data_IF_104217245334
#
_entry.id   IF_104217245334
#
_cell.length_a   1.000
_cell.length_b   1.000
_cell.length_c   1.000
_cell.angle_alpha   90.00
_cell.angle_beta   90.00
_cell.angle_gamma   90.00
#
_symmetry.space_group_name_H-M   'P 1'
#
loop_
_entity.id
_entity.type
_entity.pdbx_description
1 polymer ?
#
# COMPACT_ATOMS: atom_id res chain seq x y z
N UNK A 1 -0.10 33.41 8.54
CA UNK A 1 0.71 34.79 8.15
C UNK A 1 1.37 35.24 9.30
N UNK A 2 3.15 34.96 9.05
CA UNK A 2 3.57 35.51 10.30
C UNK A 2 4.28 34.50 11.17
N UNK A 3 3.62 33.39 10.68
CA UNK A 3 4.48 31.89 11.32
C UNK A 3 5.33 31.19 10.49
N UNK A 4 6.37 30.71 11.58
CA UNK A 4 7.37 30.37 11.18
C UNK A 4 7.46 29.10 10.42
N UNK A 5 7.89 29.08 8.98
CA UNK A 5 7.40 27.54 8.06
C UNK A 5 8.17 26.14 8.78
N UNK A 6 9.16 26.49 9.26
CA UNK A 6 10.13 25.09 9.89
C UNK A 6 9.03 24.73 11.41
N UNK A 7 8.12 25.47 12.22
CA UNK A 7 7.64 24.90 13.26
C UNK A 7 6.25 23.92 12.11
N UNK A 8 6.33 22.82 11.83
CA UNK A 8 5.89 21.97 10.97
C UNK A 8 4.47 21.39 12.11
N UNK A 9 4.47 20.95 13.24
CA UNK A 9 3.63 20.41 14.42
C UNK A 9 2.90 21.39 14.98
N UNK A 10 3.51 22.58 15.20
CA UNK A 10 2.56 23.58 15.27
C UNK A 10 1.23 24.13 14.62
N UNK A 11 2.26 24.30 13.29
CA UNK A 11 1.29 24.60 11.83
C UNK A 11 -0.25 23.71 12.14
N UNK A 12 0.63 22.48 11.73
CA UNK A 12 -0.36 21.48 11.54
C UNK A 12 -1.69 21.02 12.87
N UNK A 13 -1.44 21.40 13.85
CA UNK A 13 -2.26 20.67 14.53
C UNK A 13 -2.71 22.34 14.91
N UNK A 14 -2.48 23.48 14.93
CA UNK A 14 -3.59 24.82 14.30
C UNK A 14 -4.24 24.35 13.58
N UNK A 15 -4.03 24.21 12.52
CA UNK A 15 -5.03 23.69 10.92
C UNK A 15 -6.23 22.95 11.62
N UNK A 16 -5.48 21.56 12.57
CA UNK A 16 -6.43 20.40 12.95
C UNK A 16 -7.37 20.42 13.80
N UNK A 17 -6.94 20.94 15.24
CA UNK A 17 -7.50 21.11 16.33
C UNK A 17 -8.39 21.97 16.48
N UNK A 18 -7.77 23.52 16.02
CA UNK A 18 -8.22 24.73 16.44
C UNK A 18 -8.90 25.44 14.90
N UNK A 19 -8.39 25.16 13.81
CA UNK A 19 -8.73 25.84 12.86
C UNK A 19 -10.05 24.68 12.53
N UNK A 20 -10.30 23.35 11.90
CA UNK A 20 -11.37 22.69 11.75
C UNK A 20 -11.96 22.52 12.63
N UNK A 21 -11.25 21.71 14.03
CA UNK A 21 -11.56 20.97 15.49
C UNK A 21 -12.76 20.42 15.18
N UNK A 22 -12.99 19.24 14.19
CA UNK A 22 -14.39 18.40 13.96
C UNK A 22 -13.46 16.91 14.33
N UNK A 23 -14.02 16.24 15.09
CA UNK A 23 -13.48 14.63 15.61
C UNK A 23 -14.90 13.86 15.03
N UNK A 24 -14.50 12.59 14.64
CA UNK A 24 -15.42 11.26 15.01
C UNK A 24 -14.97 10.56 16.08
N UNK A 25 -15.76 9.44 16.13
CA UNK A 25 -15.17 8.18 17.36
C UNK A 25 -13.77 7.48 16.83
N UNK A 26 -12.81 8.03 16.01
CA UNK A 26 -11.19 7.68 15.95
C UNK A 26 -10.34 8.77 15.80
N UNK A 27 -11.33 10.22 15.95
CA UNK A 27 -10.29 11.72 16.56
C UNK A 27 -10.48 12.36 15.19
N UNK A 28 -9.54 13.36 14.67
CA UNK A 28 -9.44 14.36 14.16
C UNK A 28 -10.12 14.23 12.29
N UNK A 29 -11.48 14.24 12.46
CA UNK A 29 -11.34 13.90 10.72
C UNK A 29 -11.61 14.69 9.50
N UNK A 30 -11.25 16.40 10.42
CA UNK A 30 -10.92 17.33 9.19
C UNK A 30 -12.10 17.54 8.08
N UNK A 31 -13.54 17.65 8.69
CA UNK A 31 -14.71 17.78 7.81
C UNK A 31 -14.85 19.26 7.30
N UNK A 32 -14.41 19.86 8.27
CA UNK A 32 -14.92 21.35 7.87
C UNK A 32 -13.97 22.28 7.12
N UNK A 33 -13.15 21.75 7.22
CA UNK A 33 -12.31 22.78 6.34
C UNK A 33 -11.74 21.29 5.30
N UNK A 34 -11.84 20.35 5.17
CA UNK A 34 -10.82 19.37 4.31
C UNK A 34 -9.57 18.72 4.28
N UNK A 35 -9.59 17.43 4.53
CA UNK A 35 -8.08 16.88 4.74
C UNK A 35 -7.37 17.06 3.50
N UNK A 36 -7.85 17.29 2.11
CA UNK A 36 -7.06 17.94 1.50
C UNK A 36 -6.61 19.18 1.29
N UNK A 37 -7.53 19.95 2.21
CA UNK A 37 -6.95 21.55 2.16
C UNK A 37 -5.98 21.78 3.20
N UNK A 38 -5.97 21.23 4.10
CA UNK A 38 -5.38 20.55 5.15
C UNK A 38 -3.67 20.12 4.83
N UNK A 39 -3.83 18.98 3.83
CA UNK A 39 -2.87 17.96 4.00
C UNK A 39 -2.22 19.10 2.64
N UNK A 40 -2.68 20.17 1.45
CA UNK A 40 -2.16 20.66 0.69
C UNK A 40 -1.38 21.93 1.29
N UNK A 41 -1.26 22.56 2.88
CA UNK A 41 -1.17 23.41 3.01
C UNK A 41 0.15 22.63 3.55
N UNK A 42 0.02 21.93 4.95
CA UNK A 42 0.85 20.69 5.59
C UNK A 42 2.15 20.50 4.52
N UNK A 43 1.99 20.16 3.46
CA UNK A 43 3.22 19.96 2.10
C UNK A 43 3.53 20.93 1.80
N UNK A 44 2.95 21.73 1.48
CA UNK A 44 3.95 23.23 1.02
C UNK A 44 4.67 23.81 2.19
N UNK A 45 4.19 24.34 3.28
CA UNK A 45 4.67 24.41 4.81
C UNK A 45 5.97 23.52 4.54
N UNK A 46 6.13 21.67 4.59
CA UNK A 46 7.18 21.05 4.72
C UNK A 46 7.93 21.62 4.07
N UNK A 47 7.84 21.81 2.50
CA UNK A 47 8.88 22.06 1.01
C UNK A 47 9.34 23.48 1.73
N UNK A 48 8.55 24.90 2.40
CA UNK A 48 9.48 25.91 2.62
C UNK A 48 10.14 25.82 3.70
N UNK A 49 10.29 24.64 4.90
CA UNK A 49 10.49 24.54 5.98
C UNK A 49 11.97 23.66 5.30
N UNK A 50 12.14 23.22 4.46
CA UNK A 50 13.53 22.36 3.86
C UNK A 50 14.15 23.83 3.39
N UNK A 51 13.44 24.63 2.58
CA UNK A 51 13.65 25.64 1.74
C UNK A 51 14.60 26.50 2.60
N UNK A 52 13.58 26.84 4.05
CA UNK A 52 14.45 27.60 5.00
C UNK A 52 15.82 26.87 5.35
N UNK A 53 15.62 26.17 5.70
CA UNK A 53 16.68 25.18 6.41
C UNK A 53 18.15 25.09 5.58
N UNK A 54 17.83 25.23 4.03
CA UNK A 54 19.01 24.59 3.09
C UNK A 54 19.05 23.74 2.72
N UNK A 55 18.16 22.61 3.09
CA UNK A 55 18.41 21.01 3.00
C UNK A 55 17.61 20.69 2.15
N UNK A 56 17.63 19.01 1.53
CA UNK A 56 16.70 18.47 0.86
C UNK A 56 15.88 18.28 1.65
N UNK A 57 14.22 18.04 0.85
CA UNK A 57 12.66 17.62 1.75
C UNK A 57 13.06 16.66 2.38
N UNK A 58 13.84 15.33 2.18
CA UNK A 58 13.80 14.26 2.66
C UNK A 58 14.64 14.28 3.85
N UNK A 59 15.57 15.16 4.06
CA UNK A 59 16.34 15.64 5.26
C UNK A 59 15.60 16.27 5.88
N UNK A 60 14.79 17.37 5.73
CA UNK A 60 14.19 17.87 6.89
C UNK A 60 12.81 16.97 6.96
N UNK A 61 12.50 15.93 6.61
CA UNK A 61 11.19 15.02 6.86
C UNK A 61 12.23 14.19 7.94
N UNK A 62 13.54 14.11 7.93
CA UNK A 62 14.30 12.66 8.98
C UNK A 62 14.05 13.95 10.34
N UNK A 63 14.48 14.96 10.05
CA UNK A 63 14.88 15.93 11.38
C UNK A 63 13.38 15.49 11.70
N UNK A 64 12.54 15.89 11.41
CA UNK A 64 11.04 16.00 11.80
C UNK A 64 10.71 15.44 12.59
N UNK A 65 10.53 13.83 11.95
CA UNK A 65 10.60 12.30 12.39
C UNK A 65 11.74 11.90 13.41
N UNK A 66 12.63 12.51 13.81
CA UNK A 66 14.14 12.35 14.43
C UNK A 66 14.72 11.21 14.14
N UNK A 67 14.63 10.64 12.57
CA UNK A 67 15.47 10.32 12.07
C UNK A 67 16.77 9.67 11.95
N UNK A 68 18.11 9.59 12.38
CA UNK A 68 19.16 10.06 12.34
C UNK A 68 20.04 9.49 10.84
N UNK A 69 19.11 8.50 10.48
CA UNK A 69 19.91 7.31 9.28
C UNK A 69 18.68 6.97 8.46
N UNK A 70 18.53 7.57 7.74
CA UNK A 70 17.32 7.40 6.64
C UNK A 70 17.96 6.67 5.07
N UNK A 71 17.03 5.64 4.85
CA UNK A 71 17.29 4.41 3.98
C UNK A 71 16.53 4.86 2.52
N UNK A 72 17.06 4.03 1.39
CA UNK A 72 16.14 4.43 0.27
C UNK A 72 15.42 3.31 0.80
N UNK A 73 13.94 3.19 0.09
CA UNK A 73 13.05 2.07 -0.05
C UNK A 73 13.17 1.35 -1.22
N UNK A 74 13.17 -0.45 -0.44
CA UNK A 74 12.31 -1.59 -1.76
C UNK A 74 11.22 -0.69 -2.71
N UNK A 75 11.23 -0.64 -3.72
CA UNK A 75 9.57 -0.43 -4.76
C UNK A 75 8.81 -1.85 -4.80
N UNK A 76 7.98 -1.59 -4.52
CA UNK A 76 6.67 -2.37 -4.61
C UNK A 76 5.86 -1.61 -6.12
N UNK A 77 6.22 -2.82 -7.06
CA UNK A 77 5.42 -2.09 -7.97
C UNK A 77 4.08 -3.04 -8.64
N UNK A 78 3.13 -2.48 -8.50
CA UNK A 78 2.00 -3.02 -9.51
C UNK A 78 1.81 -3.66 -10.64
N UNK A 79 1.80 -4.86 -10.88
CA UNK A 79 2.01 -4.87 -12.44
C UNK A 79 0.84 -5.58 -12.79
N UNK A 80 0.02 -6.17 -12.03
CA UNK A 80 -1.88 -6.61 -12.59
C UNK A 80 -2.98 -6.37 -12.02
N UNK A 81 -3.79 -5.95 -11.98
CA UNK A 81 -4.75 -5.15 -11.64
C UNK A 81 -5.86 -5.87 -11.67
N UNK A 82 -6.77 -6.33 -10.28
CA UNK A 82 -7.87 -7.10 -10.20
C UNK A 82 -8.72 -5.89 -9.38
N UNK A 83 -9.87 -6.12 -8.58
CA UNK A 83 -10.14 -5.25 -7.77
C UNK A 83 -11.55 -4.22 -8.09
N UNK A 84 -11.87 -3.51 -7.68
CA UNK A 84 -12.34 -2.32 -8.32
C UNK A 84 -11.49 -1.32 -9.31
N UNK A 85 -10.07 -1.68 -9.32
CA UNK A 85 -9.05 -0.81 -10.74
C UNK A 85 -8.93 -1.74 -12.07
N UNK A 86 -9.62 -2.73 -11.95
CA UNK A 86 -10.19 -3.25 -13.24
C UNK A 86 -11.81 -4.23 -13.92
N UNK A 87 -11.58 -3.91 -14.92
CA UNK A 87 -13.11 -4.75 -15.39
C UNK A 87 -12.67 -6.38 -15.77
N UNK A 88 -11.56 -6.40 -15.24
CA UNK A 88 -11.84 -8.02 -15.06
C UNK A 88 -12.73 -8.66 -13.84
N UNK A 89 -12.26 -10.34 -13.96
CA UNK A 89 -13.36 -11.00 -13.21
C UNK A 89 -12.63 -11.13 -11.38
N UNK A 90 -11.06 -10.73 -11.54
CA UNK A 90 -10.04 -10.86 -10.47
C UNK A 90 -10.94 -10.06 -9.40
N UNK A 91 -11.07 -10.80 -8.07
CA UNK A 91 -11.56 -10.04 -7.04
C UNK A 91 -10.43 -9.29 -6.17
N UNK A 92 -9.25 -9.72 -6.52
CA UNK A 92 -8.30 -8.60 -5.35
C UNK A 92 -7.62 -8.36 -6.53
N UNK A 93 -7.25 -6.68 -5.69
CA UNK A 93 -6.75 -5.56 -6.29
C UNK A 93 -5.74 -5.44 -6.72
N UNK A 94 -4.35 -6.23 -6.49
CA UNK A 94 -3.12 -5.27 -6.57
C UNK A 94 -2.14 -6.89 -6.71
N UNK A 95 -1.55 -6.78 -7.92
CA UNK A 95 -0.32 -8.25 -7.70
C UNK A 95 0.92 -7.43 -7.78
N UNK A 96 2.11 -7.09 -6.93
CA UNK A 96 3.13 -6.43 -6.56
C UNK A 96 4.03 -7.68 -7.32
N UNK A 97 5.42 -6.84 -8.04
CA UNK A 97 6.83 -6.99 -7.72
C UNK A 97 7.82 -6.59 -6.58
N UNK A 98 8.38 -6.90 -5.77
CA UNK A 98 9.48 -6.50 -4.89
C UNK A 98 10.73 -6.90 -5.21
N UNK A 99 11.43 -6.24 -6.05
CA UNK A 99 12.97 -6.53 -6.23
C UNK A 99 14.02 -6.46 -4.80
N UNK A 100 13.59 -7.10 -3.96
CA UNK A 100 14.30 -7.28 -2.54
C UNK A 100 15.92 -7.76 -2.75
N UNK A 101 16.48 -8.46 -3.56
CA UNK A 101 17.94 -8.50 -3.82
C UNK A 101 18.45 -7.86 -5.12
N UNK A 102 18.06 -6.70 -5.15
CA UNK A 102 18.55 -5.40 -5.82
C UNK A 102 19.35 -5.08 -4.52
N UNK A 103 20.87 -4.67 -5.22
CA UNK A 103 21.86 -4.02 -4.47
C UNK A 103 21.54 -2.29 -4.38
N UNK A 104 20.85 -1.59 -4.74
CA UNK A 104 20.74 -0.30 -4.97
C UNK A 104 19.24 0.05 -5.34
N UNK A 105 18.37 1.32 -5.15
CA UNK A 105 16.97 1.12 -5.79
C UNK A 105 17.10 1.54 -7.30
N UNK A 106 18.28 1.91 -8.17
CA UNK A 106 18.25 2.16 -9.25
C UNK A 106 18.41 0.87 -9.75
N UNK A 107 18.89 -0.44 -9.44
CA UNK A 107 18.88 -1.60 -9.88
C UNK A 107 17.88 -2.35 -9.39
N UNK A 108 16.90 -1.48 -8.42
CA UNK A 108 15.51 -2.52 -8.27
C UNK A 108 14.38 -1.31 -8.91
N UNK A 109 14.86 -0.55 -9.79
CA UNK A 109 13.94 0.12 -11.00
C UNK A 109 13.88 -0.88 -12.18
N UNK A 110 15.53 -1.03 -12.66
CA UNK A 110 15.70 -2.11 -13.64
C UNK A 110 15.15 -3.18 -13.68
N UNK A 111 14.92 -3.84 -12.74
CA UNK A 111 14.87 -5.13 -12.37
C UNK A 111 12.79 -4.66 -12.79
N UNK A 112 12.31 -3.91 -11.89
CA UNK A 112 10.80 -3.90 -12.17
C UNK A 112 10.60 -3.29 -13.14
N UNK A 113 11.26 -2.51 -14.01
CA UNK A 113 10.95 -2.25 -15.14
C UNK A 113 11.15 -3.67 -16.67
N UNK A 114 11.99 -4.24 -16.17
CA UNK A 114 12.09 -5.39 -17.42
C UNK A 114 11.74 -6.18 -17.26
N UNK A 115 11.34 -6.26 -15.85
CA UNK A 115 9.68 -7.93 -15.09
C UNK A 115 8.73 -7.29 -15.88
N UNK A 116 8.48 -5.69 -15.54
CA UNK A 116 7.29 -5.08 -16.55
C UNK A 116 6.63 -5.72 -17.99
N UNK A 117 7.75 -5.15 -18.66
CA UNK A 117 7.63 -5.14 -20.06
C UNK A 117 7.99 -6.72 -20.45
N UNK A 118 8.31 -7.58 -19.55
CA UNK A 118 8.55 -9.16 -20.39
C UNK A 118 6.96 -9.53 -19.81
N UNK A 119 6.53 -8.83 -18.49
CA UNK A 119 5.04 -9.26 -18.16
C UNK A 119 3.97 -9.08 -19.55
N UNK A 120 4.42 -7.70 -20.25
CA UNK A 120 3.60 -6.94 -21.05
C UNK A 120 3.38 -8.34 -22.73
N UNK A 121 4.70 -8.97 -22.59
CA UNK A 121 4.98 -9.53 -24.10
C UNK A 121 4.47 -11.07 -23.26
N UNK A 122 4.11 -11.54 -22.01
CA UNK A 122 3.69 -12.46 -21.78
C UNK A 122 2.14 -12.75 -22.25
N UNK A 123 1.32 -11.77 -21.40
CA UNK A 123 0.27 -10.73 -21.54
C UNK A 123 -0.14 -10.73 -23.65
N UNK A 124 0.35 -10.05 -24.07
CA UNK A 124 0.26 -9.69 -25.48
C UNK A 124 -0.26 -11.32 -26.12
N UNK A 125 0.64 -12.25 -25.64
CA UNK A 125 0.51 -13.81 -26.32
C UNK A 125 -0.26 -14.23 -25.80
N UNK A 126 -0.55 -14.29 -24.66
CA UNK A 126 -1.23 -15.41 -24.33
C UNK A 126 -3.01 -14.90 -24.01
N UNK A 127 -3.55 -13.35 -24.64
CA UNK A 127 -4.60 -12.63 -24.40
C UNK A 127 -4.42 -11.97 -25.09
N UNK A 128 -3.69 -11.05 -25.88
CA UNK A 128 -3.61 -10.02 -27.45
C UNK A 128 -3.32 -8.79 -26.70
N UNK A 129 -3.46 -7.93 -28.27
CA UNK A 129 -2.93 -7.13 -27.72
C UNK A 129 -3.65 -6.01 -26.94
N UNK A 130 -5.36 -5.91 -26.80
CA UNK A 130 -5.74 -4.97 -26.00
C UNK A 130 -5.77 -5.80 -24.36
N UNK A 131 -5.30 -6.62 -24.03
CA UNK A 131 -5.08 -6.96 -22.60
C UNK A 131 -3.48 -6.34 -22.19
N UNK A 132 -3.15 -5.25 -23.13
CA UNK A 132 -1.54 -4.89 -22.71
C UNK A 132 -1.99 -3.18 -22.60
N UNK A 133 -3.36 -2.75 -22.22
CA UNK A 133 -3.76 -1.10 -21.59
C UNK A 133 -3.50 -1.54 -20.36
N UNK A 134 -3.77 -0.69 -19.62
CA UNK A 134 -3.15 0.03 -18.33
C UNK A 134 -4.57 0.55 -17.30
N UNK A 135 -4.34 -0.24 -16.57
CA UNK A 135 -5.56 0.53 -15.28
C UNK A 135 -4.75 1.38 -14.94
N UNK A 136 -5.83 3.02 -13.57
CA UNK A 136 -5.54 3.42 -13.01
C UNK A 136 -3.59 4.04 -12.55
N UNK A 137 -3.38 2.82 -11.78
CA UNK A 137 -1.83 2.47 -11.83
C UNK A 137 -0.99 2.06 -12.68
N UNK A 138 -1.37 2.11 -13.92
CA UNK A 138 -0.35 1.37 -14.76
C UNK A 138 -0.13 -0.21 -14.67
N UNK A 139 -0.73 -0.49 -14.06
CA UNK A 139 -0.73 -2.70 -13.60
C UNK A 139 -1.58 -2.85 -15.16
N UNK A 140 -1.33 -3.59 -15.54
CA UNK A 140 -2.13 -4.45 -16.97
C UNK A 140 -4.01 -4.93 -16.24
N UNK A 141 -4.87 -5.47 -16.85
CA UNK A 141 -5.69 -5.98 -16.51
C UNK A 141 -6.25 -7.32 -17.46
N UNK A 142 -5.69 -7.89 -17.79
CA UNK A 142 -5.95 -9.06 -18.39
C UNK A 142 -6.93 -9.82 -17.81
N UNK A 143 -8.48 -10.28 -18.89
CA UNK A 143 -9.21 -10.93 -18.25
C UNK A 143 -9.12 -12.43 -18.06
N UNK A 144 -8.07 -12.39 -16.58
CA UNK A 144 -7.55 -13.40 -15.74
C UNK A 144 -9.20 -14.04 -14.72
N UNK A 145 -9.03 -15.85 -14.99
CA UNK A 145 -10.25 -15.96 -13.98
C UNK A 145 -10.06 -16.44 -13.02
N UNK A 146 -8.75 -16.70 -12.72
CA UNK A 146 -8.73 -17.15 -11.13
C UNK A 146 -7.07 -16.32 -10.85
N UNK A 147 -6.95 -15.82 -9.01
CA UNK A 147 -6.03 -15.53 -8.25
C UNK A 147 -4.90 -16.18 -8.89
N UNK A 148 -5.03 -17.29 -8.81
CA UNK A 148 -3.89 -18.02 -9.19
C UNK A 148 -2.82 -17.98 -10.41
N UNK A 149 -3.88 -17.59 -11.68
CA UNK A 149 -2.94 -17.51 -12.77
C UNK A 149 -2.58 -16.48 -13.10
N UNK A 150 -2.88 -15.23 -12.09
CA UNK A 150 -1.88 -13.79 -11.64
C UNK A 150 -0.76 -14.31 -11.39
N UNK A 151 -0.36 -15.08 -10.61
CA UNK A 151 0.57 -14.97 -9.89
C UNK A 151 1.79 -15.96 -11.14
N UNK A 152 1.08 -16.98 -11.75
CA UNK A 152 1.78 -17.82 -12.72
C UNK A 152 2.24 -16.68 -13.58
N UNK A 153 1.51 -15.92 -14.18
CA UNK A 153 1.88 -14.99 -15.56
C UNK A 153 3.08 -14.01 -14.62
N UNK A 154 3.35 -13.32 -13.44
CA UNK A 154 3.95 -13.08 -13.06
C UNK A 154 5.33 -14.17 -12.84
N UNK A 155 5.72 -14.97 -12.49
CA UNK A 155 6.33 -15.94 -12.41
C UNK A 155 6.60 -16.26 -13.72
N UNK A 156 6.00 -16.22 -14.73
CA UNK A 156 6.71 -16.64 -15.86
C UNK A 156 7.72 -15.56 -16.67
N UNK A 157 6.76 -13.94 -15.96
CA UNK A 157 7.60 -12.84 -16.46
C UNK A 157 8.71 -12.87 -15.51
N UNK A 158 8.77 -12.79 -14.41
CA UNK A 158 10.11 -13.00 -13.46
C UNK A 158 11.31 -13.45 -14.06
N UNK A 159 10.94 -15.22 -14.51
CA UNK A 159 11.86 -16.05 -15.10
C UNK A 159 12.61 -15.88 -16.31
N UNK A 160 11.51 -14.91 -17.30
CA UNK A 160 11.75 -14.49 -18.59
C UNK A 160 12.80 -13.21 -18.48
N UNK A 161 12.43 -12.53 -17.70
CA UNK A 161 13.60 -11.32 -17.48
C UNK A 161 14.68 -11.93 -16.78
N UNK A 162 14.76 -12.98 -16.21
CA UNK A 162 16.49 -13.46 -15.02
C UNK A 162 16.43 -12.96 -13.61
N UNK A 163 15.47 -13.04 -13.30
CA UNK A 163 15.02 -12.53 -11.60
C UNK A 163 14.54 -13.39 -10.99
N UNK A 164 14.65 -14.35 -10.97
CA UNK A 164 13.93 -15.21 -9.85
C UNK A 164 14.09 -15.23 -8.71
N UNK A 165 15.84 -15.19 -8.13
CA UNK A 165 16.34 -15.37 -7.27
C UNK A 165 16.58 -13.65 -6.29
N UNK A 166 15.83 -12.72 -7.28
CA UNK A 166 16.22 -11.54 -7.01
C UNK A 166 14.76 -10.72 -6.49
N UNK A 167 13.73 -11.39 -7.05
CA UNK A 167 12.44 -10.74 -6.59
C UNK A 167 11.59 -11.40 -5.58
N UNK A 168 10.23 -10.53 -5.20
CA UNK A 168 9.31 -11.17 -4.16
C UNK A 168 8.24 -10.74 -4.68
N UNK A 169 7.01 -11.43 -4.41
CA UNK A 169 5.62 -11.11 -4.44
C UNK A 169 4.97 -10.72 -3.12
N UNK A 170 4.19 -9.53 -3.53
CA UNK A 170 3.56 -8.81 -2.88
C UNK A 170 1.81 -8.60 -3.10
N UNK A 171 0.79 -8.40 -2.40
CA UNK A 171 -0.22 -8.46 -2.56
C UNK A 171 -1.22 -7.37 -2.49
N UNK A 172 -2.18 -6.62 -2.52
CA UNK A 172 -3.00 -5.55 -2.09
C UNK A 172 -4.68 -6.33 -2.28
N UNK A 173 -5.18 -6.90 -1.70
CA UNK A 173 -6.68 -7.73 -1.58
C UNK A 173 -7.31 -6.85 -1.36
N UNK A 174 -7.75 -5.54 -0.83
CA UNK A 174 -8.39 -5.20 -0.29
C UNK A 174 -10.40 -5.40 -0.21
N UNK A 175 -10.03 -6.49 0.55
CA UNK A 175 -11.13 -7.52 0.73
C UNK A 175 -12.25 -6.68 1.55
N UNK A 176 -12.54 -5.45 1.81
CA UNK A 176 -13.27 -4.58 2.13
C UNK A 176 -14.05 -4.04 0.71
N UNK A 177 -13.83 -4.12 -0.45
CA UNK A 177 -14.23 -4.33 -1.83
C UNK A 177 -15.06 -5.01 -2.22
N UNK A 178 -15.51 -6.46 -1.47
CA UNK A 178 -15.87 -7.63 -1.97
C UNK A 178 -16.27 -8.42 -0.21
N UNK A 179 -16.31 -7.62 0.70
CA UNK A 179 -17.02 -8.18 2.01
C UNK A 179 -18.50 -8.09 1.75
N UNK A 180 -19.38 -9.14 2.20
CA UNK A 180 -20.90 -9.06 2.06
C UNK A 180 -21.82 -8.59 2.95
N UNK A 181 -20.23 -7.87 3.70
CA UNK A 181 -21.26 -7.02 5.15
C UNK A 181 -21.57 -7.76 6.43
N UNK A 182 -21.77 -7.17 7.30
CA UNK A 182 -22.11 -7.60 8.87
C UNK A 182 -23.31 -9.03 8.87
N UNK A 183 -24.26 -8.91 8.32
CA UNK A 183 -25.58 -9.57 8.15
C UNK A 183 -25.03 -10.92 7.57
N UNK A 184 -24.07 -11.28 6.78
CA UNK A 184 -24.00 -12.51 5.85
C UNK A 184 -22.24 -12.61 6.39
N UNK A 185 -21.60 -11.77 6.65
CA UNK A 185 -20.08 -11.92 7.22
C UNK A 185 -19.76 -12.71 6.29
N UNK A 186 -19.46 -12.81 5.01
CA UNK A 186 -18.59 -13.79 4.24
C UNK A 186 -17.83 -12.42 2.94
N UNK A 187 -16.76 -13.14 2.02
CA UNK A 187 -16.39 -12.59 1.14
C UNK A 187 -16.59 -13.08 -0.44
N UNK A 188 -16.87 -12.23 -1.14
CA UNK A 188 -17.38 -12.79 -2.45
C UNK A 188 -16.13 -12.76 -3.74
N UNK A 189 -15.45 -13.90 -3.90
CA UNK A 189 -14.64 -13.55 -4.89
C UNK A 189 -15.49 -13.96 -6.53
N UNK A 190 -16.69 -12.98 -6.53
CA UNK A 190 -16.75 -12.91 -7.75
C UNK A 190 -18.08 -11.95 -8.01
N UNK A 191 -17.69 -10.40 -6.79
CA UNK A 191 -18.26 -9.86 -6.31
C UNK A 191 -18.86 -8.58 -7.47
N UNK A 192 -18.41 -8.69 -8.65
CA UNK A 192 -17.96 -8.39 -10.19
C UNK A 192 -19.29 -8.25 -11.06
N UNK A 193 -19.55 -9.94 -10.77
CA UNK A 193 -20.61 -10.57 -11.52
C UNK A 193 -22.00 -10.15 -10.81
N UNK A 194 -22.95 -9.95 -11.29
CA UNK A 194 -24.23 -9.40 -10.29
C UNK A 194 -24.98 -10.87 -10.49
N UNK A 195 -24.77 -11.61 -10.71
CA UNK A 195 -25.17 -12.96 -10.36
C UNK A 195 -24.29 -13.85 -10.07
N UNK A 196 -23.68 -13.70 -8.72
CA UNK A 196 -22.52 -14.38 -8.57
C UNK A 196 -23.39 -15.75 -7.81
N UNK A 197 -22.62 -16.91 -7.65
CA UNK A 197 -23.30 -18.08 -7.04
C UNK A 197 -22.77 -17.95 -5.67
N UNK A 198 -23.92 -18.23 -4.81
CA UNK A 198 -23.52 -18.12 -3.43
C UNK A 198 -22.25 -19.35 -2.79
N UNK A 199 -21.61 -20.38 -3.56
CA UNK A 199 -20.68 -20.33 -3.50
C UNK A 199 -19.38 -19.79 -3.43
N UNK A 200 -19.47 -18.82 -4.66
CA UNK A 200 -18.17 -17.84 -4.38
C UNK A 200 -18.20 -16.63 -3.05
N UNK A 201 -19.14 -16.97 -2.27
CA UNK A 201 -19.50 -16.37 -0.82
C UNK A 201 -18.63 -17.13 0.43
N UNK A 202 -17.36 -16.90 0.70
CA UNK A 202 -16.67 -17.51 1.47
C UNK A 202 -16.69 -17.15 2.86
N UNK A 203 -15.96 -17.91 3.54
CA UNK A 203 -15.57 -17.43 4.72
C UNK A 203 -14.52 -17.22 5.25
N UNK A 204 -14.30 -16.29 6.13
CA UNK A 204 -12.97 -15.62 6.62
C UNK A 204 -12.12 -16.61 6.88
N UNK A 205 -12.41 -17.64 7.07
CA UNK A 205 -10.82 -19.19 7.38
C UNK A 205 -11.05 -19.80 5.91
N UNK A 206 -12.05 -19.73 5.44
CA UNK A 206 -11.88 -19.87 3.84
C UNK A 206 -11.06 -19.27 3.09
N UNK A 207 -11.29 -17.81 3.03
CA UNK A 207 -10.13 -17.00 2.03
C UNK A 207 -9.05 -16.69 3.41
N UNK A 208 -8.81 -17.33 4.14
CA UNK A 208 -7.56 -17.29 4.72
C UNK A 208 -6.85 -18.75 4.20
N UNK A 209 -7.16 -19.71 3.58
CA UNK A 209 -7.14 -20.69 3.23
C UNK A 209 -6.29 -20.53 1.73
N UNK A 210 -6.71 -20.05 1.42
CA UNK A 210 -7.01 -19.04 -0.05
C UNK A 210 -5.41 -18.60 0.15
N UNK A 211 -5.14 -17.83 0.97
CA UNK A 211 -3.53 -17.04 1.37
C UNK A 211 -2.60 -18.15 1.19
N UNK A 212 -2.65 -18.61 2.54
CA UNK A 212 -1.72 -20.09 2.85
C UNK A 212 -1.70 -21.04 1.61
N UNK A 213 -2.64 -20.88 0.67
CA UNK A 213 -2.36 -21.76 -0.74
C UNK A 213 -1.31 -20.86 -1.37
N UNK A 214 -1.66 -19.71 -1.93
CA UNK A 214 -0.72 -18.59 -2.22
C UNK A 214 0.45 -18.78 -1.64
N UNK A 215 0.77 -18.56 -0.41
CA UNK A 215 2.19 -18.74 -0.16
C UNK A 215 2.96 -19.58 -0.52
N UNK A 216 2.25 -20.88 -0.05
CA UNK A 216 2.53 -22.56 -0.32
C UNK A 216 2.63 -22.49 -1.86
N UNK A 217 2.41 -22.21 -2.72
CA UNK A 217 2.60 -21.93 -4.38
C UNK A 217 3.60 -21.60 -4.47
N UNK A 218 4.14 -20.53 -4.17
CA UNK A 218 5.22 -19.24 -4.02
C UNK A 218 6.74 -19.66 -3.86
N UNK A 219 6.60 -20.69 -2.82
CA UNK A 219 7.40 -20.86 -1.25
C UNK A 219 8.78 -21.37 -1.65
N UNK A 220 8.86 -22.06 -3.29
CA UNK A 220 10.16 -22.36 -3.34
C UNK A 220 10.51 -21.79 -4.89
N UNK A 221 10.02 -20.39 -5.02
CA UNK A 221 10.18 -19.65 -6.44
C UNK A 221 10.19 -17.84 -5.74
N UNK A 222 9.26 -17.06 -6.38
CA UNK A 222 9.35 -15.79 -5.97
C UNK A 222 9.19 -15.29 -4.44
N UNK A 223 7.93 -16.49 -4.00
CA UNK A 223 7.71 -16.26 -2.59
C UNK A 223 6.58 -14.72 -2.56
N UNK A 224 6.09 -15.26 -1.59
CA UNK A 224 5.00 -13.94 -1.10
C UNK A 224 5.28 -13.56 0.00
N UNK A 225 5.88 -12.53 0.16
CA UNK A 225 6.29 -11.68 1.42
C UNK A 225 5.69 -10.51 1.86
N UNK A 226 4.27 -10.29 1.38
CA UNK A 226 3.80 -9.22 1.78
C UNK A 226 2.10 -9.42 1.40
N UNK A 227 0.81 -9.52 2.22
CA UNK A 227 -0.37 -9.09 2.16
C UNK A 227 -1.08 -7.92 2.23
N UNK A 228 -1.82 -7.18 1.67
CA UNK A 228 -2.73 -5.68 2.29
C UNK A 228 -3.79 -6.37 2.03
N UNK A 229 -4.50 -5.85 3.23
CA UNK A 229 -5.78 -5.35 3.50
C UNK A 229 -6.27 -6.84 3.26
N UNK A 230 -6.03 -8.16 4.28
CA UNK A 230 -6.43 -10.01 3.60
C UNK A 230 -7.87 -10.49 4.42
N UNK A 231 -8.61 -8.64 5.33
CA UNK A 231 -9.89 -8.91 5.19
C UNK A 231 -10.90 -7.45 5.61
N UNK A 232 -11.93 -7.37 5.51
CA UNK A 232 -12.55 -6.26 5.98
C UNK A 232 -12.31 -5.52 7.10
N UNK A 233 -12.06 -3.79 6.95
CA UNK A 233 -11.31 -2.94 7.86
C UNK A 233 -11.83 -3.02 9.36
N UNK A 234 -13.16 -3.79 9.36
CA UNK A 234 -13.76 -4.35 10.81
C UNK A 234 -13.71 -5.47 11.12
N UNK A 235 -13.16 -6.54 10.49
CA UNK A 235 -12.64 -8.17 11.07
C UNK A 235 -11.50 -8.35 11.59
N UNK A 236 -11.43 -7.63 12.86
CA UNK A 236 -10.30 -7.57 14.02
C UNK A 236 -10.15 -9.26 13.83
N UNK A 237 -10.97 -10.02 14.09
CA UNK A 237 -10.77 -11.38 14.76
C UNK A 237 -10.03 -12.04 13.62
N UNK A 238 -10.14 -11.66 12.32
CA UNK A 238 -9.03 -12.76 11.09
C UNK A 238 -8.15 -11.89 10.70
N UNK A 239 -8.32 -10.54 10.80
CA UNK A 239 -6.66 -10.01 11.15
C UNK A 239 -6.13 -10.64 12.40
N UNK A 240 -6.07 -10.71 13.45
CA UNK A 240 -5.23 -11.18 14.59
C UNK A 240 -4.96 -13.05 14.08
N UNK A 241 -5.66 -13.63 13.57
CA UNK A 241 -5.63 -15.01 13.35
C UNK A 241 -4.71 -15.14 12.20
N UNK A 242 -4.70 -14.34 11.19
CA UNK A 242 -3.53 -14.88 9.51
C UNK A 242 -2.39 -13.96 10.53
N UNK A 243 -2.56 -13.09 11.41
CA UNK A 243 -1.03 -12.42 11.42
C UNK A 243 -0.52 -13.42 12.65
N UNK A 244 -0.82 -14.21 13.33
CA UNK A 244 -0.84 -14.81 14.28
C UNK A 244 -0.09 -16.32 13.74
N UNK A 245 -1.12 -16.38 12.41
CA UNK A 245 -0.56 -17.61 11.84
C UNK A 245 0.65 -17.60 11.07
N UNK A 246 0.76 -16.58 9.82
CA UNK A 246 2.17 -16.22 9.19
C UNK A 246 2.77 -15.16 9.32
N UNK A 247 2.32 -14.37 10.05
CA UNK A 247 3.16 -12.93 9.83
C UNK A 247 4.41 -13.04 10.91
N UNK A 248 5.05 -13.85 10.81
CA UNK A 248 6.10 -14.08 11.23
C UNK A 248 7.11 -14.19 9.46
N UNK A 249 6.60 -14.75 8.63
CA UNK A 249 7.34 -15.12 7.43
C UNK A 249 6.41 -14.07 6.41
N UNK A 250 5.41 -13.83 6.90
CA UNK A 250 4.54 -12.69 5.37
C UNK A 250 4.32 -11.83 6.26
N UNK A 251 5.21 -10.16 5.27
CA UNK A 251 4.02 -8.90 5.97
C UNK A 251 2.90 -9.03 5.82
N UNK A 252 1.66 -8.70 6.88
CA UNK A 252 0.43 -8.00 6.73
C UNK A 252 0.51 -6.84 6.84
N UNK A 253 -0.35 -5.99 6.23
CA UNK A 253 -0.16 -4.88 5.71
C UNK A 253 -1.53 -4.23 6.23
N UNK A 254 -1.89 -3.42 6.96
CA UNK A 254 -3.00 -2.46 7.08
C UNK A 254 -2.95 -1.69 6.53
N UNK A 255 -4.12 -1.36 5.73
CA UNK A 255 -4.28 0.13 4.96
C UNK A 255 -5.93 0.51 5.36
N UNK A 256 -6.57 -0.10 5.12
CA UNK A 256 -8.69 0.35 5.50
C UNK A 256 -8.61 0.19 6.99
N UNK A 257 -8.08 -1.09 7.23
CA UNK A 257 -7.58 -1.69 8.79
C UNK A 257 -7.10 -0.16 9.88
N UNK A 258 -6.46 0.32 9.22
CA UNK A 258 -5.47 1.51 10.02
C UNK A 258 -6.07 2.93 9.46
N UNK A 259 -6.15 3.44 8.16
CA UNK A 259 -6.37 3.93 7.39
C UNK A 259 -5.24 5.40 8.10
N UNK A 260 -3.87 4.99 7.87
CA UNK A 260 -3.04 6.11 8.70
C UNK A 260 -3.79 6.82 9.86
N UNK A 261 -4.40 6.39 10.55
CA UNK A 261 -5.02 7.16 11.56
C UNK A 261 -4.05 6.46 12.92
N UNK A 262 -3.83 7.42 13.35
CA UNK A 262 -2.87 7.22 15.20
C UNK A 262 -3.94 6.62 16.13
N UNK A 263 -5.21 6.41 15.99
CA UNK A 263 -6.28 5.78 17.27
C UNK A 263 -6.26 4.28 16.50
N UNK A 264 -6.57 4.21 15.26
CA UNK A 264 -6.76 3.04 14.47
C UNK A 264 -5.66 1.98 14.97
N UNK A 265 -3.96 2.88 14.46
CA UNK A 265 -3.05 1.99 14.72
C UNK A 265 -2.34 1.55 15.86
N UNK A 266 -2.75 2.40 16.77
CA UNK A 266 -2.80 1.97 18.27
C UNK A 266 -3.71 0.98 18.41
N UNK A 267 -4.63 1.46 18.22
CA UNK A 267 -5.99 -0.48 18.12
C UNK A 267 -5.05 -1.69 17.69
N UNK A 268 -4.34 -1.70 16.43
CA UNK A 268 -3.91 -2.73 15.48
C UNK A 268 -2.83 -3.19 16.24
N UNK A 269 -2.17 -2.60 17.20
CA UNK A 269 -0.53 -2.80 17.77
C UNK A 269 -1.42 -3.41 18.82
N UNK A 270 -2.26 -2.91 19.72
CA UNK A 270 -2.30 -3.62 21.06
C UNK A 270 -3.18 -5.32 20.65
N UNK A 271 -4.19 -5.03 19.65
CA UNK A 271 -4.71 -6.77 19.16
C UNK A 271 -3.62 -7.23 18.20
N UNK A 272 -2.52 -7.27 17.92
CA UNK A 272 -1.33 -7.63 16.94
C UNK A 272 -2.35 -7.86 15.94
N UNK A 273 -2.81 -7.19 15.04
CA UNK A 273 -4.27 -7.33 14.24
C UNK A 273 -3.15 -7.05 12.81
N UNK A 274 -1.85 -6.76 12.52
CA UNK A 274 -1.28 -6.44 11.56
C UNK A 274 0.22 -6.33 12.04
N UNK A 275 1.22 -6.59 11.39
CA UNK A 275 2.97 -6.25 11.09
C UNK A 275 3.07 -5.01 10.74
N UNK A 276 2.43 -4.50 9.75
CA UNK A 276 2.71 -3.31 8.91
C UNK A 276 1.86 -2.33 8.89
N UNK A 277 2.51 -0.76 8.68
CA UNK A 277 1.37 0.31 8.27
C UNK A 277 1.56 0.64 6.78
N UNK A 278 0.93 0.95 5.90
CA UNK A 278 0.46 1.63 4.68
C UNK A 278 0.27 2.82 5.01
N UNK A 279 1.15 3.79 5.08
CA UNK A 279 1.38 5.15 4.78
C UNK A 279 0.83 6.07 3.84
N UNK A 280 -0.53 6.45 3.63
CA UNK A 280 -0.92 7.25 3.09
C UNK A 280 -1.37 8.82 3.72
N UNK A 281 -0.65 9.40 3.22
CA UNK A 281 -0.16 10.98 4.46
C UNK A 281 -1.85 11.62 4.24
N UNK A 282 -2.55 11.44 2.84
CA UNK A 282 -3.75 12.05 2.54
C UNK A 282 -5.44 11.47 3.53
N UNK A 283 -5.03 10.40 3.82
CA UNK A 283 -5.84 9.76 4.96
C UNK A 283 -5.94 10.07 6.04
N UNK A 284 -5.13 10.51 6.80
CA UNK A 284 -4.34 11.46 7.64
C UNK A 284 -4.84 13.06 7.63
N UNK A 285 -3.99 13.35 6.45
CA UNK A 285 -4.35 14.64 6.36
C UNK A 285 -3.22 15.90 6.60
N UNK A 286 -2.16 15.79 7.21
CA UNK A 286 -0.91 16.23 8.08
C UNK A 286 -0.03 15.22 8.05
N UNK A 287 1.60 16.43 7.66
CA UNK A 287 3.05 15.55 8.20
C UNK A 287 2.87 14.93 9.43
N UNK A 288 2.86 16.05 10.14
CA UNK A 288 2.87 15.63 11.90
C UNK A 288 2.02 14.57 12.33
N UNK A 289 0.77 14.32 11.90
CA UNK A 289 -0.10 12.71 12.21
C UNK A 289 0.18 12.17 11.42
N UNK A 290 1.11 11.84 9.74
CA UNK A 290 1.52 10.96 9.49
C UNK A 290 2.85 10.38 10.15
N UNK A 291 3.71 12.13 10.88
CA UNK A 291 5.26 10.94 11.54
C UNK A 291 4.85 10.26 12.91
N UNK A 292 3.75 10.85 13.72
CA UNK A 292 2.84 10.33 14.61
C UNK A 292 2.63 8.72 14.61
N UNK A 293 1.81 8.49 13.47
CA UNK A 293 1.64 7.11 13.06
C UNK A 293 2.59 5.82 12.54
N UNK A 294 3.61 6.21 12.11
CA UNK A 294 4.93 6.03 11.57
C UNK A 294 5.59 5.66 12.61
N UNK A 295 5.78 6.39 13.71
CA UNK A 295 6.80 6.57 14.89
C UNK A 295 6.24 5.60 15.82
N UNK A 296 4.76 5.83 15.47
CA UNK A 296 4.15 4.60 16.85
C UNK A 296 4.09 3.06 16.02
N UNK A 297 3.84 2.99 14.95
CA UNK A 297 4.22 1.25 14.27
C UNK A 297 5.68 0.97 14.63
N UNK A 298 6.50 2.26 14.07
CA UNK A 298 8.32 1.61 14.37
C UNK A 298 8.47 1.67 15.59
N UNK A 299 7.65 2.04 16.73
CA UNK A 299 8.28 1.63 18.05
C UNK A 299 7.62 0.20 18.24
N UNK A 300 6.45 -0.24 17.46
CA UNK A 300 5.90 -1.02 17.53
C UNK A 300 6.71 -2.71 16.57
N UNK A 301 7.91 -2.12 16.50
CA UNK A 301 8.72 -3.29 15.50
C UNK A 301 7.91 -3.17 14.45
N UNK A 302 6.63 -2.49 13.55
CA UNK A 302 6.33 -2.83 12.43
C UNK A 302 7.48 -2.45 11.31
N UNK A 303 7.23 -3.11 9.93
CA UNK A 303 7.09 -2.26 8.66
C UNK A 303 6.54 -0.63 8.46
N UNK A 304 6.88 -0.14 7.70
CA UNK A 304 6.22 1.21 6.92
C UNK A 304 6.64 1.33 5.09
N UNK A 305 5.63 1.12 4.98
CA UNK A 305 5.08 1.40 3.30
C UNK A 305 4.97 2.33 2.96
N UNK A 306 4.95 3.36 2.32
CA UNK A 306 4.95 4.47 1.88
C UNK A 306 4.16 4.23 0.99
N UNK A 307 3.12 5.16 0.20
CA UNK A 307 1.79 4.42 -0.55
C UNK A 307 1.47 5.60 -1.37
N UNK A 308 1.46 5.60 -2.34
CA UNK A 308 0.82 6.67 -3.67
C UNK A 308 -0.87 6.19 -3.73
N UNK A 309 -1.86 7.30 -4.13
CA UNK A 309 -3.02 6.60 -4.76
C UNK A 309 -3.39 6.27 -5.94
N UNK A 310 -4.56 5.81 -5.84
CA UNK A 310 -4.96 5.49 -7.61
C UNK A 310 -4.96 6.50 -8.07
N UNK A 311 -5.44 7.84 -8.10
CA UNK A 311 -5.50 9.16 -8.59
C UNK A 311 -4.42 10.38 -7.59
N UNK A 312 -3.25 10.07 -8.32
CA UNK A 312 -1.87 10.73 -8.16
C UNK A 312 -1.88 12.04 -8.83
N UNK A 313 -0.75 12.59 -8.43
CA UNK A 313 -0.38 14.00 -9.34
C UNK A 313 1.21 13.89 -9.69
N UNK A 314 1.58 14.98 -10.47
CA UNK A 314 3.28 14.79 -10.62
C UNK A 314 3.85 15.31 -9.43
N UNK A 315 3.24 15.44 -8.07
CA UNK A 315 3.94 15.67 -7.11
C UNK A 315 4.65 14.28 -6.84
N UNK A 316 6.42 15.18 -6.37
CA UNK A 316 6.98 13.70 -6.09
C UNK A 316 7.58 13.57 -4.51
N UNK A 317 6.22 13.86 -3.70
CA UNK A 317 6.70 14.04 -1.87
C UNK A 317 6.47 12.86 -1.09
N UNK A 318 5.85 11.74 -2.02
CA UNK A 318 6.28 10.69 -1.32
C UNK A 318 7.51 10.25 -1.52
N UNK A 319 8.12 10.04 -2.51
CA UNK A 319 9.77 9.98 -2.52
C UNK A 319 10.07 10.09 -1.19
N UNK A 320 10.51 11.59 -1.05
CA UNK A 320 11.15 12.09 0.16
C UNK A 320 10.85 12.23 1.14
N UNK A 321 9.16 11.44 1.51
CA UNK A 321 8.77 11.18 2.25
C UNK A 321 9.08 9.44 2.78
N UNK A 322 9.57 8.83 2.27
CA UNK A 322 9.35 7.30 2.57
C UNK A 322 11.07 7.38 3.01
N UNK A 323 12.07 8.19 2.32
CA UNK A 323 13.21 7.86 2.28
C UNK A 323 13.19 9.08 3.88
N UNK A 324 12.97 10.40 4.18
CA UNK A 324 13.03 11.12 5.27
C UNK A 324 12.69 10.17 6.81
N UNK A 325 11.11 9.19 6.08
CA UNK A 325 10.82 8.08 7.41
C UNK A 325 11.60 7.08 7.63
N UNK A 326 12.49 7.02 6.88
CA UNK A 326 13.12 5.64 6.68
C UNK A 326 12.25 4.71 6.79
N UNK A 327 11.10 4.97 5.85
CA UNK A 327 10.38 3.67 5.83
C UNK A 327 10.73 2.65 5.55
N UNK A 328 11.66 1.87 4.66
CA UNK A 328 12.21 0.95 3.77
C UNK A 328 11.63 0.36 2.73
N UNK A 329 10.21 0.64 2.48
CA UNK A 329 9.25 0.09 1.29
C UNK A 329 8.62 1.43 0.61
N UNK A 330 8.34 1.09 -0.56
CA UNK A 330 7.56 2.22 -0.97
C UNK A 330 6.37 1.63 -1.81
N UNK A 331 5.51 1.61 -2.21
CA UNK A 331 4.32 1.21 -3.39
C UNK A 331 4.06 2.29 -4.41
N UNK A 332 4.10 2.96 -5.70
CA UNK A 332 4.09 3.71 -6.00
C UNK A 332 3.40 3.82 -7.52
N UNK A 333 2.93 2.51 -7.83
CA UNK A 333 2.41 2.08 -8.85
C UNK A 333 3.34 1.16 -9.96
N UNK A 334 2.76 0.98 -11.10
CA UNK A 334 4.43 0.19 -12.21
C UNK A 334 5.12 0.82 -12.81
N UNK A 335 6.33 0.47 -12.83
CA UNK A 335 6.69 1.32 -13.61
C UNK A 335 6.08 2.07 -15.12
N UNK A 336 5.14 3.05 -14.94
CA UNK A 336 4.91 2.85 -16.12
C UNK A 336 3.67 4.16 -16.01
N UNK A 337 3.32 5.16 -16.61
CA UNK A 337 2.74 6.38 -16.53
C UNK A 337 3.91 7.23 -15.66
N UNK A 338 3.09 8.42 -15.25
CA UNK A 338 4.63 9.32 -14.97
C UNK A 338 3.94 10.49 -13.55
N UNK A 339 2.63 10.10 -13.46
CA UNK A 339 2.62 10.54 -11.95
C UNK A 339 3.01 9.95 -10.74
#
# INVERSE_FOLDING_TARGET
IGKDVTKQAEIDRFMVEELDGTQNEWGWCKKKLGANAILGVSLALCRAGAAAKKQPLWQHIADLAGNPTPCLPVPSFNIINGGSHAGNKLAMQEFMILPVGATSFTEAMKIGSEVYHNLKKVIKGRYGLDATAVGDEGGFAPNIQSNGEAIDLIEEAIKAAGYTDKVRLGMDVAASEFYTGAEDARYNLDFKNENAADSEKISADKLQEVYEGFIAKCAGSSKIVSIEDPFDQDDWESWVKITGKVGKDVQIVGDDLTVTNPTRVKKAIEQKACNALLLKVNQIGSITESIEAVTMAKKAGWGIMASHRSGETEDTFTADLAVGLSAGQIKTGAPCRSE
#
